data_IF_717136204648
#
_entry.id   IF_717136204648
#
_cell.length_a   1.000
_cell.length_b   1.000
_cell.length_c   1.000
_cell.angle_alpha   90.00
_cell.angle_beta   90.00
_cell.angle_gamma   90.00
#
_symmetry.space_group_name_H-M   'P 1'
#
loop_
_entity.id
_entity.type
_entity.pdbx_description
1 polymer ?
#
# COMPACT_ATOMS: atom_id res chain seq x y z
N UNK A 1 -38.05 11.40 -33.09
CA UNK A 1 -38.58 11.16 -32.11
C UNK A 1 -37.61 9.80 -31.95
N UNK A 2 -36.68 10.03 -30.73
CA UNK A 2 -35.19 8.90 -30.65
C UNK A 2 -35.56 7.59 -30.40
N UNK A 3 -34.92 6.24 -30.81
CA UNK A 3 -34.63 5.38 -30.18
C UNK A 3 -33.69 4.59 -30.74
N UNK A 4 -32.79 5.12 -30.26
CA UNK A 4 -31.43 4.32 -30.68
C UNK A 4 -30.10 5.11 -29.93
N UNK A 5 -30.49 4.58 -28.68
CA UNK A 5 -29.15 4.86 -27.55
C UNK A 5 -28.97 3.30 -26.69
N UNK A 6 -28.51 2.44 -27.63
CA UNK A 6 -28.29 0.70 -27.21
C UNK A 6 -26.62 0.87 -26.66
N UNK A 7 -27.04 1.36 -25.59
CA UNK A 7 -25.68 1.19 -24.40
C UNK A 7 -25.20 -0.54 -24.26
N UNK A 8 -23.81 -0.26 -25.25
CA UNK A 8 -22.91 -1.79 -25.42
C UNK A 8 -21.75 -1.19 -24.17
N UNK A 9 -21.88 -1.53 -22.86
CA UNK A 9 -21.10 -1.84 -22.06
C UNK A 9 -19.22 -2.07 -22.90
N UNK A 10 -18.92 -0.71 -22.27
CA UNK A 10 -17.39 -0.77 -22.53
C UNK A 10 -16.49 -1.68 -22.43
N UNK A 11 -15.29 -2.18 -23.06
CA UNK A 11 -14.31 -3.47 -22.80
C UNK A 11 -13.77 -3.45 -21.02
N UNK A 12 -14.16 -3.77 -20.76
CA UNK A 12 -14.18 -3.91 -18.80
C UNK A 12 -12.50 -3.77 -18.70
N UNK A 13 -11.99 -2.92 -17.46
CA UNK A 13 -10.75 -2.22 -17.39
C UNK A 13 -9.36 -2.69 -18.06
N UNK A 14 -9.60 -4.16 -17.10
CA UNK A 14 -8.28 -5.29 -17.72
C UNK A 14 -8.18 -5.81 -18.73
N UNK A 15 -9.09 -5.84 -20.12
CA UNK A 15 -8.85 -6.01 -20.97
C UNK A 15 -8.56 -4.76 -22.07
N UNK A 16 -8.42 -3.57 -21.45
CA UNK A 16 -7.48 -2.53 -22.01
C UNK A 16 -5.79 -2.82 -21.79
N UNK A 17 -6.05 -3.73 -20.91
CA UNK A 17 -4.33 -3.75 -20.69
C UNK A 17 -3.44 -5.18 -21.23
N UNK A 18 -4.49 -5.74 -21.76
CA UNK A 18 -4.21 -7.28 -22.35
C UNK A 18 -3.49 -6.81 -23.35
N UNK A 19 -3.17 -5.43 -24.01
CA UNK A 19 -2.83 -5.15 -25.59
C UNK A 19 -1.65 -4.43 -25.50
N UNK A 20 -0.92 -3.85 -24.73
CA UNK A 20 0.24 -2.89 -24.29
C UNK A 20 1.30 -4.09 -24.27
N UNK A 21 2.14 -3.53 -24.01
CA UNK A 21 3.71 -3.99 -24.03
C UNK A 21 4.13 -3.51 -22.52
N UNK A 22 4.84 -4.79 -21.81
CA UNK A 22 5.15 -4.72 -20.61
C UNK A 22 6.36 -3.42 -20.31
N UNK A 23 5.86 -2.76 -19.76
CA UNK A 23 6.85 -1.35 -19.80
C UNK A 23 6.62 -0.25 -20.06
N UNK A 24 5.60 -0.71 -21.18
CA UNK A 24 5.46 0.71 -22.02
C UNK A 24 4.71 1.89 -21.53
N UNK A 25 5.78 2.65 -21.33
CA UNK A 25 4.82 4.61 -20.41
C UNK A 25 3.48 4.87 -21.30
N UNK A 26 2.62 4.43 -21.16
CA UNK A 26 1.04 4.68 -21.48
C UNK A 26 0.98 6.09 -21.32
N UNK A 27 1.35 6.78 -22.22
CA UNK A 27 0.16 8.55 -22.15
C UNK A 27 -0.63 8.72 -21.75
N UNK A 28 -0.64 9.86 -20.49
CA UNK A 28 -2.68 10.34 -20.70
C UNK A 28 -3.31 10.37 -21.68
N UNK A 29 -4.31 9.69 -21.61
CA UNK A 29 -5.46 9.76 -22.97
C UNK A 29 -7.00 10.04 -21.78
N UNK A 30 -6.99 11.09 -21.93
CA UNK A 30 -8.16 12.27 -21.23
C UNK A 30 -9.54 11.05 -21.93
N UNK A 31 -9.74 10.70 -23.08
CA UNK A 31 -10.88 10.20 -24.16
C UNK A 31 -11.08 8.84 -23.43
N UNK A 32 -10.37 7.76 -23.34
CA UNK A 32 -10.27 6.30 -22.74
C UNK A 32 -10.24 6.39 -21.95
N UNK A 33 -10.03 7.41 -20.49
CA UNK A 33 -9.61 7.43 -19.20
C UNK A 33 -9.11 5.94 -18.30
N UNK A 34 -8.27 5.47 -19.11
CA UNK A 34 -7.59 4.16 -18.41
C UNK A 34 -7.42 4.29 -16.90
N UNK A 35 -7.99 4.32 -15.85
CA UNK A 35 -8.18 4.82 -14.52
C UNK A 35 -7.10 5.87 -14.15
N UNK A 36 -7.61 6.78 -14.30
CA UNK A 36 -6.54 7.88 -14.28
C UNK A 36 -6.36 8.90 -15.07
N UNK A 37 -6.69 9.13 -16.22
CA UNK A 37 -6.43 9.18 -17.47
C UNK A 37 -5.19 10.61 -17.83
N UNK A 38 -5.21 11.27 -16.91
CA UNK A 38 -4.61 12.65 -16.91
C UNK A 38 -3.21 11.81 -16.80
N UNK A 39 -2.65 11.36 -16.23
CA UNK A 39 -1.27 10.89 -15.44
C UNK A 39 -0.61 9.79 -16.77
N UNK A 40 0.92 9.98 -16.89
CA UNK A 40 1.55 8.74 -17.55
C UNK A 40 1.23 7.33 -16.36
N UNK A 41 1.25 6.09 -17.23
CA UNK A 41 1.43 4.84 -16.18
C UNK A 41 2.22 4.04 -16.34
N UNK A 42 2.60 3.27 -16.31
CA UNK A 42 3.54 2.30 -15.75
C UNK A 42 2.91 0.90 -15.68
N UNK A 43 3.00 -0.09 -16.47
CA UNK A 43 2.92 -1.68 -15.87
C UNK A 43 3.59 -2.46 -16.43
N UNK A 44 3.97 -3.63 -16.18
CA UNK A 44 4.57 -4.57 -16.37
C UNK A 44 5.02 -5.74 -15.58
N UNK A 45 6.22 -6.61 -15.92
CA UNK A 45 6.83 -7.56 -14.87
C UNK A 45 7.98 -7.16 -14.32
N UNK A 46 7.91 -7.30 -12.69
CA UNK A 46 9.44 -7.18 -12.05
C UNK A 46 10.17 -8.50 -11.51
N UNK A 47 11.35 -8.56 -12.56
CA UNK A 47 12.01 -10.02 -12.19
C UNK A 47 12.19 -10.08 -10.66
N UNK A 48 11.59 -11.00 -10.20
CA UNK A 48 11.61 -11.70 -7.99
C UNK A 48 12.95 -12.71 -8.62
N UNK A 49 13.14 -13.44 -7.30
CA UNK A 49 13.65 -14.61 -6.92
C UNK A 49 13.25 -15.75 -7.75
N UNK A 50 14.19 -16.91 -8.05
CA UNK A 50 14.04 -18.25 -8.82
C UNK A 50 13.15 -17.44 -10.25
N UNK A 51 11.91 -17.91 -9.84
CA UNK A 51 11.50 -17.98 -11.42
C UNK A 51 9.68 -16.46 -11.41
N UNK A 52 9.89 -15.86 -10.31
CA UNK A 52 8.83 -15.19 -9.69
C UNK A 52 8.78 -13.63 -11.40
N UNK A 53 7.72 -13.60 -11.09
CA UNK A 53 7.67 -12.33 -12.13
C UNK A 53 6.45 -11.92 -11.58
N UNK A 54 6.78 -10.52 -11.03
CA UNK A 54 6.08 -9.52 -10.31
C UNK A 54 5.40 -8.47 -11.12
N UNK A 55 3.66 -9.03 -11.08
CA UNK A 55 3.27 -7.59 -11.83
C UNK A 55 3.32 -6.28 -11.14
N UNK A 56 3.29 -4.83 -11.51
CA UNK A 56 3.55 -3.90 -10.72
C UNK A 56 2.48 -3.15 -11.90
N UNK A 57 1.98 -1.73 -11.63
CA UNK A 57 1.05 -1.05 -12.16
C UNK A 57 1.62 0.63 -11.44
N UNK A 58 2.19 1.22 -11.76
CA UNK A 58 2.82 2.65 -11.47
C UNK A 58 1.79 3.54 -12.15
N UNK A 59 1.74 4.61 -11.32
CA UNK A 59 0.97 6.01 -11.47
C UNK A 59 1.69 6.63 -11.11
N UNK A 60 1.81 7.85 -12.43
CA UNK A 60 2.66 9.19 -12.05
C UNK A 60 2.12 9.94 -11.01
N UNK A 61 2.61 10.99 -10.29
CA UNK A 61 2.34 12.11 -9.35
C UNK A 61 1.51 12.55 -10.21
N UNK A 62 0.11 13.19 -9.81
CA UNK A 62 -0.56 14.18 -10.59
C UNK A 62 0.09 15.74 -10.59
N UNK A 63 1.38 15.67 -9.71
CA UNK A 63 2.14 16.85 -9.21
C UNK A 63 3.21 16.58 -9.52
N UNK A 64 4.46 17.36 -10.41
CA UNK A 64 5.83 17.08 -10.81
C UNK A 64 6.40 15.55 -10.10
N UNK A 65 6.23 14.86 -11.21
CA UNK A 65 6.11 13.37 -11.13
C UNK A 65 8.10 12.96 -11.28
N UNK A 66 8.82 13.80 -11.59
CA UNK A 66 10.21 13.15 -11.91
C UNK A 66 11.04 14.08 -10.60
N UNK A 67 10.02 14.72 -9.64
CA UNK A 67 10.47 15.23 -8.08
C UNK A 67 9.90 14.89 -7.14
N UNK A 68 8.56 14.19 -7.11
CA UNK A 68 8.02 13.23 -5.92
C UNK A 68 8.72 11.99 -5.93
N UNK A 69 8.26 11.57 -4.44
CA UNK A 69 8.83 10.42 -3.67
C UNK A 69 8.20 9.40 -4.65
N UNK A 70 8.50 7.98 -4.49
CA UNK A 70 7.98 6.75 -5.02
C UNK A 70 7.28 6.20 -3.90
N UNK A 71 6.01 6.11 -4.15
CA UNK A 71 5.23 4.84 -2.59
C UNK A 71 4.53 4.07 -3.22
N UNK A 72 5.42 3.10 -2.15
CA UNK A 72 5.21 1.19 -3.23
C UNK A 72 3.96 1.04 -2.18
N UNK A 73 2.94 0.15 -2.64
CA UNK A 73 1.61 -0.39 -1.86
C UNK A 73 1.41 -1.79 -2.25
N UNK A 74 1.74 -2.38 -1.20
CA UNK A 74 1.36 -3.78 -1.09
C UNK A 74 0.16 -4.67 -0.13
N UNK A 75 -0.77 -4.97 -0.66
CA UNK A 75 -1.29 -5.62 0.12
C UNK A 75 -1.41 -6.87 0.31
N UNK A 76 -2.33 -7.17 1.65
CA UNK A 76 -1.86 -8.12 3.01
C UNK A 76 -2.77 -9.59 2.22
N UNK A 77 -3.28 -10.08 2.92
CA UNK A 77 -4.18 -11.69 2.58
C UNK A 77 -3.36 -12.73 3.90
N UNK A 78 -2.28 -13.30 3.46
CA UNK A 78 -1.21 -13.27 2.00
C UNK A 78 -2.08 -13.64 1.43
N UNK A 79 -1.52 -13.42 0.00
CA UNK A 79 -2.26 -13.55 -0.97
C UNK A 79 -2.98 -12.91 -1.75
N UNK A 80 -3.21 -11.39 -1.45
CA UNK A 80 -4.16 -10.69 -2.19
C UNK A 80 -3.45 -9.42 -3.09
N UNK A 81 -4.29 -9.16 -4.13
CA UNK A 81 -4.06 -8.52 -5.34
C UNK A 81 -4.10 -7.18 -4.97
N UNK A 82 -2.88 -6.48 -5.14
CA UNK A 82 -2.31 -4.88 -4.89
C UNK A 82 -3.43 -4.40 -5.92
N UNK A 83 -3.43 -4.84 -6.91
CA UNK A 83 -4.50 -4.11 -8.30
C UNK A 83 -6.24 -4.10 -7.40
N UNK A 84 -6.66 -4.46 -6.59
CA UNK A 84 -7.74 -4.00 -5.63
C UNK A 84 -7.23 -2.93 -4.99
N UNK A 85 -6.49 -2.29 -4.62
CA UNK A 85 -6.56 -1.07 -3.80
C UNK A 85 -5.85 0.29 -5.42
N UNK A 86 -5.40 -0.23 -6.00
CA UNK A 86 -5.63 0.95 -7.34
C UNK A 86 -6.75 1.35 -7.80
N UNK A 87 -7.77 0.64 -7.69
CA UNK A 87 -9.16 0.55 -7.95
C UNK A 87 -10.17 1.10 -7.36
N UNK A 88 -9.94 0.32 -6.08
CA UNK A 88 -11.46 0.70 -4.72
C UNK A 88 -11.32 1.57 -4.18
N UNK A 89 -10.42 3.11 -4.40
CA UNK A 89 -10.88 3.83 -3.36
C UNK A 89 -9.94 3.72 -2.15
N UNK A 90 -9.12 2.64 -1.98
CA UNK A 90 -7.91 2.33 -0.82
C UNK A 90 -6.75 3.05 -1.53
N UNK A 91 -6.62 4.78 -1.71
CA UNK A 91 -5.31 5.13 -1.77
C UNK A 91 -5.24 5.27 -3.13
N UNK A 92 -5.72 4.22 -4.41
CA UNK A 92 -5.83 4.20 -5.47
C UNK A 92 -6.29 5.48 -6.09
N UNK A 93 -5.28 5.56 -7.58
CA UNK A 93 -5.90 6.71 -8.37
C UNK A 93 -7.11 6.83 -8.77
N UNK A 94 -7.69 5.48 -8.63
CA UNK A 94 -9.33 5.55 -9.27
C UNK A 94 -10.28 4.98 -8.49
N UNK A 95 -11.62 4.48 -8.86
CA UNK A 95 -12.51 3.97 -7.95
C UNK A 95 -13.30 3.12 -9.36
N UNK A 96 -13.50 2.43 -9.29
CA UNK A 96 -14.10 1.17 -10.42
C UNK A 96 -15.54 1.08 -10.06
N UNK A 97 -16.60 1.33 -11.08
CA UNK A 97 -17.99 1.15 -10.62
C UNK A 97 -18.02 -0.49 -10.48
N UNK A 98 -19.59 -0.59 -10.36
CA UNK A 98 -19.65 -1.70 -9.82
C UNK A 98 -20.27 -2.87 -11.00
N UNK A 99 -20.27 -2.00 -12.69
CA UNK A 99 -20.10 -2.83 -13.64
C UNK A 99 -18.79 -2.89 -14.53
N UNK A 100 -17.42 -2.69 -13.70
CA UNK A 100 -16.46 -3.04 -14.24
C UNK A 100 -15.59 -1.84 -15.00
N UNK A 101 -16.69 -1.16 -16.11
CA UNK A 101 -16.70 -0.32 -16.79
C UNK A 101 -15.90 0.91 -17.26
N UNK A 102 -16.36 1.50 -16.03
CA UNK A 102 -16.30 2.74 -15.87
C UNK A 102 -15.49 3.50 -14.54
N UNK A 103 -14.43 3.37 -14.65
CA UNK A 103 -13.59 4.40 -13.62
C UNK A 103 -13.89 5.77 -13.22
N UNK A 104 -13.75 5.76 -11.87
CA UNK A 104 -14.18 7.44 -11.58
C UNK A 104 -12.61 7.91 -11.17
N UNK A 105 -12.30 9.25 -10.97
CA UNK A 105 -10.96 9.70 -10.47
C UNK A 105 -10.99 9.62 -8.94
N UNK A 106 -10.28 9.02 -8.09
CA UNK A 106 -10.03 9.06 -6.82
C UNK A 106 -9.76 10.45 -6.42
N UNK A 107 -10.47 11.39 -5.68
CA UNK A 107 -9.73 12.73 -5.58
C UNK A 107 -8.76 12.77 -4.28
N UNK A 108 -9.05 11.76 -3.34
CA UNK A 108 -7.92 11.52 -2.38
C UNK A 108 -6.76 10.66 -2.62
N UNK A 109 -6.37 10.27 -3.60
CA UNK A 109 -5.46 9.34 -4.30
C UNK A 109 -4.17 9.96 -3.67
N UNK A 110 -3.06 9.21 -3.43
CA UNK A 110 -1.53 9.34 -2.83
C UNK A 110 -1.08 9.65 -4.14
N UNK A 111 -1.65 9.69 -5.37
CA UNK A 111 -0.65 10.04 -6.45
C UNK A 111 -1.04 11.46 -6.41
N UNK A 112 -1.61 12.17 -5.73
CA UNK A 112 -1.41 13.73 -5.38
C UNK A 112 -0.26 13.93 -5.27
N UNK A 113 0.55 13.43 -3.94
CA UNK A 113 1.61 13.84 -3.91
C UNK A 113 2.89 12.74 -3.59
N UNK A 114 2.64 11.49 -4.87
CA UNK A 114 3.80 11.01 -4.65
C UNK A 114 3.47 9.74 -6.46
N UNK A 115 4.57 9.65 -6.49
CA UNK A 115 4.12 8.49 -7.75
C UNK A 115 3.84 7.16 -7.12
N UNK A 116 3.13 6.61 -7.27
CA UNK A 116 2.25 5.30 -6.53
C UNK A 116 2.42 3.82 -7.31
N UNK A 117 2.79 2.96 -6.73
CA UNK A 117 3.26 1.75 -7.85
C UNK A 117 2.81 0.62 -6.55
N UNK A 118 1.86 -0.21 -7.01
CA UNK A 118 0.70 -1.23 -6.52
C UNK A 118 1.86 -2.48 -7.14
N UNK A 119 2.10 -3.05 -6.14
CA UNK A 119 2.69 -4.77 -6.91
C UNK A 119 1.64 -5.82 -6.47
N UNK A 120 1.67 -6.45 -7.41
CA UNK A 120 0.83 -7.94 -6.89
C UNK A 120 2.06 -9.01 -6.36
N UNK A 121 2.15 -9.66 -5.29
CA UNK A 121 3.11 -10.38 -4.47
C UNK A 121 2.79 -10.86 -3.83
N UNK A 122 2.86 -11.89 -3.36
CA UNK A 122 4.16 -12.99 -3.63
C UNK A 122 4.06 -13.37 -5.26
N UNK A 123 4.43 -14.15 -5.62
CA UNK A 123 4.86 -14.79 -7.40
C UNK A 123 2.94 -15.77 -6.73
N UNK A 124 2.34 -15.89 -7.89
CA UNK A 124 1.44 -16.09 -8.00
C UNK A 124 -0.02 -15.65 -7.63
N UNK A 125 0.38 -14.20 -6.92
CA UNK A 125 -0.93 -13.27 -6.60
C UNK A 125 -1.34 -12.82 -7.85
N UNK A 126 -2.59 -12.38 -8.16
CA UNK A 126 -3.03 -11.57 -9.49
C UNK A 126 -2.64 -11.87 -10.32
N UNK A 127 -1.67 -10.83 -11.35
CA UNK A 127 -1.45 -10.78 -12.43
C UNK A 127 -0.04 -11.58 -12.48
N UNK A 128 0.96 -11.58 -11.23
CA UNK A 128 2.51 -12.19 -11.13
C UNK A 128 2.21 -13.54 -11.44
N UNK A 129 3.54 -14.09 -11.88
CA UNK A 129 3.64 -16.07 -11.99
C UNK A 129 4.50 -16.06 -11.40
N UNK A 130 4.81 -17.13 -11.75
CA UNK A 130 5.99 -17.89 -10.69
C UNK A 130 5.55 -18.97 -9.30
N UNK A 131 6.92 -19.90 -9.24
CA UNK A 131 6.42 -20.35 -7.63
C UNK A 131 6.56 -19.66 -6.84
N UNK A 132 5.08 -20.01 -6.02
CA UNK A 132 5.03 -19.26 -4.38
C UNK A 132 5.88 -19.48 -3.58
N UNK A 133 6.75 -18.47 -2.81
CA UNK A 133 7.56 -18.54 -1.46
C UNK A 133 7.01 -19.20 -0.18
N UNK A 134 7.43 -19.66 -0.05
CA UNK A 134 7.16 -20.74 1.57
C UNK A 134 6.75 -19.53 2.81
N UNK A 135 7.40 -18.23 3.02
CA UNK A 135 7.23 -17.01 4.03
C UNK A 135 7.38 -16.07 3.32
N UNK A 136 7.24 -15.08 4.50
CA UNK A 136 7.41 -13.86 4.26
C UNK A 136 8.81 -13.41 4.19
N UNK A 137 9.69 -14.31 4.43
CA UNK A 137 11.26 -13.85 4.46
C UNK A 137 12.23 -13.93 2.89
N UNK A 138 11.08 -15.14 2.11
CA UNK A 138 11.86 -15.60 0.91
C UNK A 138 11.25 -14.65 -0.35
N UNK A 139 9.60 -13.68 0.42
CA UNK A 139 9.49 -13.15 -0.40
C UNK A 139 9.45 -11.64 -0.57
N UNK A 140 10.02 -11.20 0.54
CA UNK A 140 10.59 -9.76 1.01
C UNK A 140 11.70 -10.28 -0.47
N UNK A 141 12.90 -10.79 0.03
CA UNK A 141 14.20 -10.98 -0.46
C UNK A 141 13.69 -10.97 -2.22
N UNK A 142 12.63 -11.51 -2.97
CA UNK A 142 12.33 -11.53 -3.68
C UNK A 142 11.62 -10.31 -4.42
N UNK A 143 10.87 -9.61 -3.99
CA UNK A 143 10.41 -8.03 -4.00
C UNK A 143 11.35 -7.34 -3.52
N UNK A 144 12.41 -7.33 -2.26
CA UNK A 144 13.47 -5.93 -2.84
C UNK A 144 14.11 -6.42 -3.86
N UNK A 145 15.15 -7.25 -4.48
CA UNK A 145 15.71 -7.83 -5.87
C UNK A 145 14.93 -7.08 -6.54
N UNK A 146 13.93 -7.26 -7.10
CA UNK A 146 12.73 -6.91 -8.07
C UNK A 146 12.91 -5.54 -8.46
N UNK A 147 12.94 -4.80 -7.23
CA UNK A 147 13.09 -3.21 -6.94
C UNK A 147 14.38 -2.70 -6.90
N UNK A 148 15.20 -3.38 -6.74
CA UNK A 148 16.54 -3.14 -6.80
C UNK A 148 16.66 -3.08 -8.81
N UNK A 149 16.04 -4.02 -9.28
CA UNK A 149 16.33 -4.18 -10.55
C UNK A 149 15.53 -2.71 -11.16
N UNK A 150 14.05 -2.89 -10.76
CA UNK A 150 13.64 -1.83 -11.44
C UNK A 150 13.60 0.39 -11.11
N UNK A 151 14.42 0.16 -10.21
CA UNK A 151 14.86 1.30 -9.80
C UNK A 151 16.52 1.70 -10.27
N UNK A 152 17.21 0.62 -10.88
CA UNK A 152 18.39 0.48 -12.13
C UNK A 152 17.88 1.19 -13.55
N UNK A 153 16.70 0.27 -13.74
CA UNK A 153 16.19 0.71 -15.16
C UNK A 153 15.32 2.01 -15.42
N UNK A 154 14.56 2.29 -13.86
CA UNK A 154 13.90 3.52 -13.92
C UNK A 154 14.78 4.61 -12.99
N UNK A 155 15.66 5.24 -12.86
CA UNK A 155 16.71 5.86 -11.37
C UNK A 155 15.63 7.46 -11.36
N UNK A 156 14.73 7.81 -12.17
CA UNK A 156 13.36 8.91 -11.95
C UNK A 156 12.94 8.40 -11.00
N UNK A 157 12.50 7.28 -10.79
CA UNK A 157 11.47 6.77 -9.43
C UNK A 157 12.25 6.62 -8.05
N UNK A 158 13.25 6.61 -7.77
CA UNK A 158 14.61 6.36 -6.75
C UNK A 158 14.72 7.52 -6.18
N UNK A 159 14.16 8.72 -6.10
CA UNK A 159 14.34 10.05 -5.29
C UNK A 159 14.32 9.78 -3.77
N UNK A 160 13.17 9.64 -3.93
CA UNK A 160 12.80 8.94 -1.58
C UNK A 160 12.00 8.03 -2.12
N UNK A 161 12.00 7.29 -1.28
CA UNK A 161 11.22 5.44 -1.44
C UNK A 161 10.33 5.31 -0.17
N UNK A 162 9.17 5.44 0.09
CA UNK A 162 8.03 4.68 0.88
C UNK A 162 7.24 3.62 0.71
N UNK A 163 7.38 2.84 1.73
CA UNK A 163 6.98 1.31 1.64
C UNK A 163 5.49 1.33 2.36
N UNK A 164 4.43 1.13 1.54
CA UNK A 164 3.16 1.11 2.13
C UNK A 164 2.44 -0.08 2.13
N UNK A 165 2.15 -0.74 3.37
CA UNK A 165 0.69 -1.95 2.66
C UNK A 165 -0.21 -1.60 4.01
N UNK A 166 -0.98 -3.05 3.80
CA UNK A 166 -2.28 -3.17 4.52
C UNK A 166 -2.38 -4.53 5.06
N UNK A 167 -2.91 -4.96 6.31
CA UNK A 167 -3.23 -5.98 6.59
C UNK A 167 -1.93 -7.16 6.95
N UNK A 168 -1.81 -8.17 6.28
CA UNK A 168 -1.08 -9.08 6.04
C UNK A 168 0.48 -8.64 5.05
N UNK A 169 0.73 -7.30 4.66
CA UNK A 169 1.48 -7.16 4.55
C UNK A 169 3.04 -6.55 4.85
N UNK A 170 2.68 -6.31 6.03
CA UNK A 170 3.77 -5.53 7.17
C UNK A 170 5.26 -6.16 7.30
N UNK A 171 5.36 -7.48 6.45
CA UNK A 171 6.41 -8.33 6.37
C UNK A 171 7.55 -7.75 5.18
N UNK A 172 7.12 -7.28 3.66
CA UNK A 172 7.43 -6.63 3.20
C UNK A 172 8.28 -5.68 3.25
N UNK A 173 8.11 -4.30 4.04
CA UNK A 173 8.63 -3.56 4.43
C UNK A 173 9.72 -3.39 5.28
N UNK A 174 10.45 -4.99 4.89
CA UNK A 174 11.53 -4.75 6.79
C UNK A 174 12.55 -5.13 6.14
N UNK A 175 13.20 -5.50 5.01
CA UNK A 175 14.53 -5.45 4.74
C UNK A 175 15.54 -4.40 4.15
N UNK A 176 16.28 -3.92 4.60
CA UNK A 176 17.09 -2.58 4.48
C UNK A 176 18.26 -2.69 3.02
N UNK A 177 18.13 -3.12 2.39
CA UNK A 177 19.51 -2.23 1.29
C UNK A 177 18.66 -1.36 0.45
N UNK A 178 17.41 -0.68 0.48
CA UNK A 178 16.83 0.54 0.04
C UNK A 178 16.82 1.28 1.19
N UNK A 179 17.15 2.58 0.61
CA UNK A 179 17.03 3.64 2.25
C UNK A 179 15.43 3.86 2.18
N UNK A 180 14.50 3.49 2.19
CA UNK A 180 13.34 3.68 2.41
C UNK A 180 12.66 4.32 4.01
N UNK A 181 11.74 5.11 3.63
CA UNK A 181 11.15 5.21 4.44
C UNK A 181 9.78 4.19 4.64
N UNK A 182 9.26 4.26 5.87
CA UNK A 182 7.90 2.84 5.92
C UNK A 182 6.60 3.38 6.30
N UNK A 183 5.44 3.30 5.88
CA UNK A 183 3.93 3.22 6.38
C UNK A 183 3.51 1.71 6.64
N UNK A 184 2.44 1.72 7.70
CA UNK A 184 1.92 0.52 7.89
C UNK A 184 0.42 1.05 8.12
N UNK A 185 -0.05 0.60 7.41
CA UNK A 185 -1.82 0.44 6.99
C UNK A 185 -2.48 -0.93 8.15
N UNK A 186 -3.16 -0.67 8.78
CA UNK A 186 -4.24 -1.35 9.33
C UNK A 186 -3.37 -2.36 9.60
N UNK A 187 -2.95 -2.69 10.84
CA UNK A 187 -1.81 -3.61 11.31
C UNK A 187 -2.31 -5.00 12.01
N UNK A 188 -1.27 -6.17 11.89
CA UNK A 188 -1.86 -7.40 13.15
C UNK A 188 -0.37 -7.32 13.13
N UNK A 189 0.21 -7.65 14.13
CA UNK A 189 0.21 -8.77 15.26
C UNK A 189 -0.62 -9.59 15.82
N UNK A 190 -1.28 -10.53 15.49
CA UNK A 190 -2.26 -11.55 15.71
C UNK A 190 -3.75 -11.81 15.19
N UNK A 191 -3.93 -12.50 14.03
CA UNK A 191 -5.44 -12.42 13.73
C UNK A 191 -5.47 -13.62 12.72
N UNK A 192 -5.65 -15.04 13.26
CA UNK A 192 -5.45 -15.91 11.93
C UNK A 192 -7.88 -15.21 11.46
N UNK A 193 -7.83 -15.92 10.48
CA UNK A 193 -9.11 -16.12 10.02
C UNK A 193 -9.50 -15.46 9.63
N UNK A 194 -10.01 -14.31 8.42
CA UNK A 194 -11.42 -14.58 7.64
C UNK A 194 -10.63 -14.85 5.56
N UNK A 195 -11.91 -15.19 5.41
CA UNK A 195 -11.71 -15.29 3.89
C UNK A 195 -12.66 -14.06 3.12
N UNK A 196 -11.93 -13.93 2.14
CA UNK A 196 -12.97 -12.88 1.41
C UNK A 196 -11.59 -11.97 0.14
N UNK A 197 -11.48 -12.16 -1.13
CA UNK A 197 -10.75 -11.46 -2.33
C UNK A 197 -9.86 -11.92 -2.00
N UNK A 198 -9.20 -12.63 -2.30
CA UNK A 198 -8.04 -12.79 -3.48
C UNK A 198 -8.10 -13.25 -5.13
N UNK A 199 -7.60 -12.79 -5.79
CA UNK A 199 -7.43 -12.74 -7.39
C UNK A 199 -8.09 -14.20 -7.71
N UNK A 200 -8.82 -14.09 -9.05
CA UNK A 200 -9.20 -15.04 -9.45
C UNK A 200 -10.12 -16.40 -9.25
N UNK A 201 -11.50 -16.41 -9.97
CA UNK A 201 -11.99 -17.09 -9.65
C UNK A 201 -11.40 -18.37 -9.75
N UNK A 202 -11.68 -19.54 -8.57
CA UNK A 202 -11.76 -20.82 -8.43
C UNK A 202 -11.06 -21.58 -9.25
N UNK A 203 -9.76 -22.08 -8.94
CA UNK A 203 -9.82 -23.99 -8.61
C UNK A 203 -9.90 -24.14 -7.56
N UNK A 204 -10.76 -25.41 -7.50
CA UNK A 204 -10.99 -25.92 -6.57
C UNK A 204 -10.32 -26.11 -5.04
N UNK A 205 -9.82 -25.49 -4.27
CA UNK A 205 -9.09 -26.07 -3.03
C UNK A 205 -8.16 -25.21 -3.03
N UNK A 206 -7.65 -24.47 -1.47
CA UNK A 206 -6.21 -23.87 -1.09
C UNK A 206 -5.93 -22.82 -2.24
N UNK A 207 -5.95 -21.46 -1.85
CA UNK A 207 -4.92 -20.17 -1.66
C UNK A 207 -3.13 -20.95 -1.30
N UNK A 208 -2.47 -21.23 -2.62
CA UNK A 208 -1.38 -21.98 -2.57
C UNK A 208 -0.52 -20.73 -1.37
N UNK A 209 -0.54 -19.68 -1.66
CA UNK A 209 -0.11 -18.73 -0.89
C UNK A 209 -0.25 -18.73 0.07
N UNK A 210 -1.37 -18.60 0.97
CA UNK A 210 -2.58 -18.48 2.15
C UNK A 210 -1.87 -20.17 2.78
N UNK A 211 -1.67 -21.14 1.96
CA UNK A 211 -1.19 -22.14 2.88
C UNK A 211 0.38 -22.36 3.25
N UNK A 212 1.16 -22.07 2.54
CA UNK A 212 2.56 -22.13 2.40
C UNK A 212 3.07 -20.88 3.79
N UNK A 213 2.04 -19.61 4.21
CA UNK A 213 2.31 -18.68 5.02
C UNK A 213 1.78 -19.56 6.68
N UNK A 214 1.42 -20.18 6.77
CA UNK A 214 0.63 -20.94 7.77
C UNK A 214 1.44 -20.91 9.46
N UNK A 215 2.22 -21.03 8.95
CA UNK A 215 3.32 -21.09 10.01
C UNK A 215 3.98 -19.98 10.30
N UNK A 216 3.69 -18.73 9.06
CA UNK A 216 4.39 -17.49 9.19
C UNK A 216 3.44 -16.64 10.13
N UNK A 217 2.03 -16.75 9.93
CA UNK A 217 1.45 -15.81 10.87
C UNK A 217 2.05 -15.26 12.36
N UNK A 218 2.26 -16.63 13.05
CA UNK A 218 3.30 -16.50 14.69
C UNK A 218 4.14 -15.85 14.68
N UNK A 219 4.87 -15.24 13.57
CA UNK A 219 6.49 -15.28 13.56
C UNK A 219 6.14 -13.87 14.06
N UNK A 220 6.97 -13.15 15.02
CA UNK A 220 7.38 -11.77 15.30
C UNK A 220 8.11 -10.89 14.09
N UNK A 221 7.69 -9.59 13.57
CA UNK A 221 8.14 -8.89 12.71
C UNK A 221 8.47 -7.38 12.96
N UNK A 222 7.33 -7.36 14.19
CA UNK A 222 7.55 -5.88 14.69
C UNK A 222 9.37 -5.54 14.89
N UNK A 223 10.20 -6.26 15.67
CA UNK A 223 11.01 -6.29 15.75
C UNK A 223 12.35 -5.58 14.48
N UNK A 224 11.83 -5.97 13.06
CA UNK A 224 12.57 -5.53 11.88
C UNK A 224 11.89 -3.98 12.09
N UNK A 225 11.17 -3.15 12.83
CA UNK A 225 11.47 -1.89 12.73
C UNK A 225 12.15 -1.15 13.76
N UNK A 226 12.77 -1.72 14.51
CA UNK A 226 13.80 -1.12 15.61
C UNK A 226 15.31 -0.64 14.97
N UNK A 227 15.92 -1.65 14.18
CA UNK A 227 17.18 -0.79 13.26
C UNK A 227 16.44 0.28 12.43
N UNK A 228 15.41 0.52 11.59
CA UNK A 228 15.27 1.52 10.53
C UNK A 228 14.56 2.34 11.94
N UNK A 229 14.10 2.32 12.26
CA UNK A 229 13.74 3.68 13.76
C UNK A 229 15.02 4.02 14.26
N UNK A 230 15.64 3.38 14.72
CA UNK A 230 17.35 3.88 15.41
C UNK A 230 18.17 4.48 14.52
N UNK A 231 18.00 4.45 13.17
CA UNK A 231 18.74 4.88 12.12
C UNK A 231 18.21 6.27 11.34
N UNK A 232 17.07 6.43 12.14
CA UNK A 232 16.36 8.02 11.63
C UNK A 232 15.50 7.43 10.75
N UNK A 233 15.01 6.62 10.48
CA UNK A 233 13.27 5.91 9.61
C UNK A 233 12.35 6.22 10.03
N UNK A 234 11.29 7.03 9.57
CA UNK A 234 10.14 7.01 10.21
C UNK A 234 9.12 6.03 9.61
N UNK A 235 8.40 5.75 10.55
CA UNK A 235 7.39 4.89 10.86
C UNK A 235 6.04 5.51 11.21
N UNK A 236 4.97 5.24 10.21
CA UNK A 236 3.64 5.69 10.43
C UNK A 236 2.70 4.17 10.32
N UNK A 237 1.87 3.94 11.15
CA UNK A 237 0.67 3.10 11.88
C UNK A 237 -0.31 3.28 12.22
N UNK A 238 -1.35 3.46 11.02
CA UNK A 238 -2.57 4.02 11.24
C UNK A 238 -3.71 2.76 11.30
N UNK A 239 -4.79 2.87 12.03
CA UNK A 239 -5.80 1.64 11.92
C UNK A 239 -7.08 2.38 12.55
N UNK A 240 -8.06 1.28 11.30
CA UNK A 240 -9.46 1.93 11.82
C UNK A 240 -10.26 1.52 13.00
N UNK A 241 -10.73 2.58 13.38
CA UNK A 241 -11.41 1.91 15.16
C UNK A 241 -12.87 0.82 14.90
N UNK A 242 -12.82 0.99 13.65
CA UNK A 242 -14.12 -0.10 14.02
C UNK A 242 -13.58 -1.15 13.22
N UNK A 243 -12.18 -1.82 12.84
CA UNK A 243 -11.44 -3.06 12.53
C UNK A 243 -11.43 -3.97 13.29
N UNK A 244 -12.15 -5.28 13.21
CA UNK A 244 -12.28 -6.45 14.38
C UNK A 244 -10.99 -6.93 13.61
N UNK A 245 -10.57 -7.03 12.69
CA UNK A 245 -9.28 -8.14 12.74
C UNK A 245 -7.99 -7.13 12.36
N UNK A 246 -7.27 -6.10 11.84
CA UNK A 246 -6.40 -5.15 12.91
C UNK A 246 -7.13 -4.14 13.61
N UNK A 247 -7.31 -4.80 14.68
CA UNK A 247 -8.12 -3.50 15.32
C UNK A 247 -7.03 -2.77 16.12
N UNK A 248 -7.29 -1.24 16.23
CA UNK A 248 -6.66 -0.28 16.81
C UNK A 248 -6.19 -0.77 17.91
N UNK A 249 -7.02 -1.16 18.93
CA UNK A 249 -6.06 -1.35 20.17
C UNK A 249 -4.60 -2.43 20.11
N UNK A 250 -4.94 -3.14 19.58
CA UNK A 250 -3.36 -4.09 19.42
C UNK A 250 -2.34 -3.40 18.92
N UNK A 251 -2.54 -2.41 17.71
CA UNK A 251 -1.78 -1.71 17.20
C UNK A 251 -0.72 -0.69 17.90
N UNK A 252 -2.39 -0.18 18.87
CA UNK A 252 -1.63 0.81 20.12
C UNK A 252 -1.18 -0.20 20.71
N UNK A 253 -1.15 -0.97 21.27
CA UNK A 253 -0.69 -2.36 22.18
C UNK A 253 0.94 -2.20 21.94
N UNK A 254 0.91 -3.03 20.67
CA UNK A 254 2.18 -3.34 20.36
C UNK A 254 3.57 -2.23 19.63
N UNK A 255 2.81 -1.00 19.39
CA UNK A 255 3.37 0.51 18.78
C UNK A 255 3.93 0.76 20.15
N UNK A 256 3.16 1.04 21.02
CA UNK A 256 3.31 1.22 22.68
C UNK A 256 4.13 0.85 23.48
N UNK A 257 4.56 -0.52 23.29
CA UNK A 257 5.33 -1.72 23.79
C UNK A 257 6.93 -2.16 22.91
N UNK A 258 7.07 -1.53 21.49
CA UNK A 258 7.99 -1.63 21.04
C UNK A 258 9.57 -1.21 21.49
N UNK A 259 10.32 -1.93 21.53
CA UNK A 259 11.58 -1.43 22.52
C UNK A 259 12.77 -1.03 21.58
N UNK A 260 12.40 0.20 21.10
CA UNK A 260 13.47 1.20 20.42
C UNK A 260 14.17 2.06 20.91
N UNK A 261 15.34 3.08 20.47
CA UNK A 261 15.89 4.04 21.42
C UNK A 261 14.87 5.00 21.67
N UNK A 262 13.32 5.17 21.58
CA UNK A 262 12.54 6.28 21.37
C UNK A 262 11.49 5.89 22.73
N UNK A 263 11.75 4.46 22.76
CA UNK A 263 10.97 3.85 23.60
C UNK A 263 9.94 4.83 25.31
N UNK A 264 10.77 5.46 25.99
CA UNK A 264 10.70 6.16 26.74
C UNK A 264 9.73 7.62 26.34
N UNK A 265 10.44 8.51 25.19
CA UNK A 265 9.71 9.03 24.87
C UNK A 265 8.44 8.89 23.96
N UNK A 266 7.87 7.59 23.17
CA UNK A 266 6.79 6.83 22.91
C UNK A 266 5.95 6.92 24.55
N UNK A 267 6.38 6.12 25.16
CA UNK A 267 5.49 6.06 26.71
C UNK A 267 5.14 7.80 27.63
N UNK A 268 6.18 8.90 27.33
CA UNK A 268 5.26 9.95 27.45
C UNK A 268 5.07 10.70 26.57
N UNK A 269 4.81 10.64 25.11
CA UNK A 269 4.47 11.33 24.28
C UNK A 269 2.61 11.24 24.71
N UNK A 270 2.13 12.47 24.76
CA UNK A 270 0.55 12.28 24.67
C UNK A 270 -0.30 11.94 23.33
N UNK A 271 -1.35 12.04 23.17
CA UNK A 271 -2.25 11.81 21.97
C UNK A 271 -2.66 13.37 21.80
N UNK A 272 -2.92 13.48 20.15
CA UNK A 272 -3.25 14.85 20.23
C UNK A 272 -4.81 14.79 19.13
N UNK A 273 -5.60 15.38 18.97
CA UNK A 273 -6.92 15.52 17.95
C UNK A 273 -5.91 15.47 16.66
N UNK A 274 -6.83 14.74 15.76
CA UNK A 274 -5.71 14.74 14.58
C UNK A 274 -7.72 15.33 13.43
N UNK A 275 -7.14 16.08 13.14
CA UNK A 275 -8.24 17.36 12.86
C UNK A 275 -8.30 17.46 11.03
N UNK A 276 -9.24 17.32 10.44
CA UNK A 276 -9.26 17.60 9.03
C UNK A 276 -9.47 19.74 8.79
N UNK A 277 -9.11 20.41 7.36
CA UNK A 277 -8.67 21.47 7.73
C UNK A 277 -9.77 22.60 8.08
N UNK A 278 -10.93 22.19 8.02
CA UNK A 278 -11.95 22.75 8.24
C UNK A 278 -12.35 22.17 9.98
N UNK A 279 -11.57 21.42 10.43
CA UNK A 279 -11.95 21.49 12.08
C UNK A 279 -12.41 20.40 12.15
N UNK A 280 -13.01 19.19 11.69
CA UNK A 280 -13.51 18.10 11.64
C UNK A 280 -12.23 17.15 12.59
N UNK A 281 -12.53 16.69 13.72
CA UNK A 281 -12.03 15.56 14.48
C UNK A 281 -11.94 14.37 13.60
N UNK A 282 -11.14 13.74 13.17
CA UNK A 282 -10.83 12.35 12.52
C UNK A 282 -10.20 11.44 12.86
N UNK A 283 -9.54 11.94 13.87
CA UNK A 283 -8.80 10.71 14.65
C UNK A 283 -7.71 10.98 15.85
N UNK A 284 -7.20 10.43 16.50
CA UNK A 284 -5.88 10.79 17.23
C UNK A 284 -4.64 10.22 17.15
N UNK A 285 -3.78 11.40 17.02
CA UNK A 285 -2.21 10.97 16.67
C UNK A 285 -1.61 10.85 18.10
N UNK A 286 -0.63 10.39 18.15
CA UNK A 286 0.57 10.12 18.86
C UNK A 286 1.53 9.25 18.31
N UNK A 287 2.55 10.74 18.50
CA UNK A 287 3.62 11.09 17.64
C UNK A 287 5.03 10.93 18.46
N UNK A 288 6.37 10.80 17.90
CA UNK A 288 7.61 10.57 19.45
C UNK A 288 8.64 10.73 18.17
N UNK A 289 9.68 11.41 18.28
CA UNK A 289 10.86 11.59 17.20
C UNK A 289 11.71 11.71 18.13
N UNK A 290 12.95 10.99 18.04
CA UNK A 290 14.14 10.92 18.41
C UNK A 290 14.96 12.22 17.96
N UNK A 291 15.45 12.61 18.76
CA UNK A 291 16.29 14.30 18.15
C UNK A 291 17.53 14.04 17.52
N UNK A 292 18.25 12.67 17.25
CA UNK A 292 19.10 12.30 16.44
C UNK A 292 19.13 10.49 16.96
N UNK A 293 19.13 10.19 15.38
CA UNK A 293 19.53 10.52 13.89
C UNK A 293 17.85 11.15 13.59
N UNK A 294 17.38 11.18 14.25
CA UNK A 294 15.34 11.40 13.68
C UNK A 294 14.24 10.74 13.54
N UNK A 295 14.55 8.99 14.24
CA UNK A 295 13.92 8.32 13.79
C UNK A 295 12.49 8.92 14.27
N UNK A 296 11.17 8.13 13.78
CA UNK A 296 10.01 8.73 14.43
C UNK A 296 9.28 7.57 14.14
N UNK A 297 8.35 7.09 14.70
CA UNK A 297 6.95 6.30 15.65
C UNK A 297 6.06 6.90 15.80
N UNK A 298 4.72 7.26 14.80
CA UNK A 298 3.41 8.11 14.49
C UNK A 298 2.44 6.44 14.70
N UNK A 299 1.26 6.69 16.00
CA UNK A 299 0.41 5.72 15.74
C UNK A 299 -0.82 7.09 15.08
N UNK A 300 -1.99 6.39 13.99
CA UNK A 300 -3.38 6.59 14.11
C UNK A 300 -4.09 6.35 13.86
N UNK A 301 -5.20 6.52 15.23
CA UNK A 301 -6.32 5.98 15.21
C UNK A 301 -7.25 6.93 14.91
N UNK A 302 -8.07 6.25 12.86
CA UNK A 302 -8.57 6.73 12.36
C UNK A 302 -10.43 6.40 13.16
N UNK A 303 -11.12 7.60 13.19
CA UNK A 303 -12.41 6.93 13.91
C UNK A 303 -13.20 6.72 12.79
N UNK A 304 -14.21 6.12 12.91
CA UNK A 304 -15.07 5.23 12.07
C UNK A 304 -14.92 4.72 10.62
N UNK A 305 -13.52 4.47 10.88
CA UNK A 305 -12.93 3.52 9.84
C UNK A 305 -12.82 2.20 9.93
N UNK A 306 -13.23 1.07 9.45
CA UNK A 306 -12.96 -0.21 9.33
C UNK A 306 -11.68 -0.43 8.42
N UNK A 307 -11.46 -1.95 8.12
CA UNK A 307 -10.28 -2.57 7.55
C UNK A 307 -9.81 -1.58 7.01
N UNK A 308 -10.38 -1.06 5.45
CA UNK A 308 -10.20 -0.27 4.38
C UNK A 308 -9.98 0.98 5.19
N UNK A 309 -9.29 1.42 5.76
CA UNK A 309 -9.29 2.86 6.43
C UNK A 309 -9.13 3.77 5.47
N UNK A 310 -8.55 3.66 4.53
CA UNK A 310 -8.29 4.55 3.13
C UNK A 310 -9.47 5.24 2.34
N UNK A 311 -10.10 3.96 2.36
CA UNK A 311 -11.75 3.77 1.28
C UNK A 311 -12.99 4.68 2.62
N UNK A 312 -12.74 4.03 4.21
CA UNK A 312 -14.02 3.93 4.54
C UNK A 312 -13.78 5.63 5.21
N UNK A 313 -12.35 6.20 5.17
CA UNK A 313 -12.31 7.71 5.56
C UNK A 313 -10.88 7.75 4.93
N UNK A 314 -11.28 8.37 3.46
CA UNK A 314 -10.50 8.77 2.46
C UNK A 314 -9.63 10.44 2.71
N UNK A 315 -10.10 11.22 3.25
CA UNK A 315 -9.36 12.83 3.76
C UNK A 315 -8.75 12.23 4.82
N UNK A 316 -9.16 11.94 5.60
CA UNK A 316 -8.47 11.22 7.18
C UNK A 316 -6.93 10.48 6.74
N UNK A 317 -6.80 9.77 5.94
CA UNK A 317 -6.10 9.32 5.37
C UNK A 317 -4.91 9.43 4.70
N UNK A 318 -5.53 10.35 3.63
CA UNK A 318 -4.71 11.04 2.63
C UNK A 318 -4.21 12.13 3.04
N UNK A 319 -4.80 12.79 4.22
CA UNK A 319 -3.77 14.39 5.16
C UNK A 319 -2.97 13.08 5.89
N UNK A 320 -2.92 11.83 6.77
CA UNK A 320 -1.88 11.60 7.30
C UNK A 320 -0.59 11.05 6.24
N UNK A 321 -1.50 10.68 5.37
CA UNK A 321 -0.27 10.12 4.34
C UNK A 321 0.66 11.17 3.80
N UNK A 322 -0.05 11.88 3.41
CA UNK A 322 0.45 13.50 2.82
C UNK A 322 1.45 13.84 4.10
N UNK A 323 0.71 14.09 4.60
CA UNK A 323 1.55 15.16 6.17
C UNK A 323 2.92 14.17 6.33
N UNK A 324 2.77 12.38 6.66
CA UNK A 324 3.91 11.69 6.49
C UNK A 324 4.55 11.76 5.59
N UNK A 325 4.76 11.55 4.02
CA UNK A 325 5.55 12.12 3.24
C UNK A 325 6.17 13.47 3.28
N UNK A 326 5.77 14.20 3.64
CA UNK A 326 5.97 15.23 3.74
C UNK A 326 6.62 15.82 4.64
N UNK A 327 6.99 15.07 5.62
CA UNK A 327 7.65 14.99 7.00
C UNK A 327 6.98 16.67 7.87
N UNK A 328 5.44 16.68 7.61
CA UNK A 328 4.84 17.23 8.84
C UNK A 328 3.55 16.59 9.16
N UNK A 329 4.17 15.11 9.46
CA UNK A 329 3.05 14.65 10.71
C UNK A 329 3.61 14.44 12.11
N UNK A 330 2.77 15.42 12.92
CA UNK A 330 3.80 15.64 14.23
C UNK A 330 2.02 15.60 14.95
#
# INVERSE_FOLDING_TARGET
MDDDYAWSPGPRLWDRLRGKAPDERIPPDPVNRFCDGGVHQLFGYLDGKRDAKLFYWLFESRTNPTTSPTLIYFQGGPGASSMLSAVSGNGGPCILNEDGTSPSVNEYSWNTFANVMYIDQPASVGFSKGTPPNNSIEAAKSTVQALEIFFRAHPEYNTEVFLTGQSYAEWTALRPKVSCNFQLGSSLLLCGLLKGLASRVEEKGHDPVRARFNNDIAKRYDTLLIPALNTGKRVLVFAGDQDYSCNWIGNRAWTDSLEWDGFNGCKMAKDTLFELPDGTIVGKLKTFTLPSPGGQLSFLQVFKAGHNAARDSPAAVHKAMANFVTNQLR
#
